data_IF_354732251779
#
_entry.id   IF_354732251779
#
_cell.length_a   1.000
_cell.length_b   1.000
_cell.length_c   1.000
_cell.angle_alpha   90.00
_cell.angle_beta   90.00
_cell.angle_gamma   90.00
#
_symmetry.space_group_name_H-M   'P 1'
#
loop_
_entity.id
_entity.type
_entity.pdbx_description
1 polymer ?
#
# COMPACT_ATOMS: atom_id res chain seq x y z
N UNK A 1 -18.84 -4.39 20.56
CA UNK A 1 -19.47 -5.68 20.51
C UNK A 1 -20.88 -5.56 19.70
N UNK A 2 -20.74 -5.55 17.94
CA UNK A 2 -22.33 -5.29 17.63
C UNK A 2 -22.26 -6.88 16.98
N UNK A 3 -23.85 -7.26 17.41
CA UNK A 3 -24.47 -8.24 17.09
C UNK A 3 -23.84 -8.70 15.48
N UNK A 4 -23.51 -10.27 15.37
CA UNK A 4 -22.66 -10.38 14.19
C UNK A 4 -24.08 -10.71 13.15
N UNK A 5 -24.84 -9.50 12.97
CA UNK A 5 -25.68 -9.08 11.56
C UNK A 5 -24.78 -8.94 10.37
N UNK A 6 -24.77 -9.32 9.66
CA UNK A 6 -24.12 -8.53 8.23
C UNK A 6 -24.78 -7.38 7.79
N UNK A 7 -24.55 -6.19 7.81
CA UNK A 7 -25.20 -5.15 7.55
C UNK A 7 -25.11 -4.91 6.18
N UNK A 8 -26.12 -4.18 5.79
CA UNK A 8 -25.46 -3.68 4.09
C UNK A 8 -24.49 -2.63 4.55
N UNK A 9 -23.57 -2.29 3.24
CA UNK A 9 -22.56 -1.37 3.23
C UNK A 9 -22.86 0.05 3.39
N UNK A 10 -22.33 0.59 4.47
CA UNK A 10 -22.55 2.37 4.23
C UNK A 10 -22.38 2.54 3.44
N UNK A 11 -22.55 4.19 2.61
CA UNK A 11 -21.76 4.73 1.81
C UNK A 11 -20.43 5.56 2.05
N UNK A 12 -19.58 5.42 3.44
CA UNK A 12 -18.68 5.53 3.66
C UNK A 12 -17.81 4.38 3.85
N UNK A 13 -17.87 3.16 3.61
CA UNK A 13 -17.11 1.88 3.17
C UNK A 13 -16.96 2.44 1.65
N UNK A 14 -17.71 2.86 0.94
CA UNK A 14 -17.70 2.67 -0.82
C UNK A 14 -16.48 3.89 -0.56
N UNK A 15 -16.56 5.12 0.08
CA UNK A 15 -15.75 6.60 0.31
C UNK A 15 -14.41 6.21 0.66
N UNK A 16 -14.09 5.16 1.47
CA UNK A 16 -13.25 4.96 2.40
C UNK A 16 -11.87 3.99 1.28
N UNK A 17 -12.76 3.20 0.37
CA UNK A 17 -12.10 2.65 -0.93
C UNK A 17 -11.76 3.45 -1.86
N UNK A 18 -12.94 3.88 -2.61
CA UNK A 18 -12.79 4.72 -3.80
C UNK A 18 -11.45 6.19 -3.61
N UNK A 19 -11.45 6.46 -1.97
CA UNK A 19 -10.62 7.43 -1.83
C UNK A 19 -9.45 7.16 -1.41
N UNK A 20 -9.45 5.74 -1.01
CA UNK A 20 -7.87 5.43 -0.86
C UNK A 20 -7.09 4.53 -2.05
N UNK A 21 -8.44 4.69 -3.43
CA UNK A 21 -7.46 3.90 -4.79
C UNK A 21 -7.11 5.75 -5.67
N UNK A 22 -7.96 6.51 -5.06
CA UNK A 22 -7.15 8.02 -5.75
C UNK A 22 -6.14 8.39 -5.05
N UNK A 23 -6.32 8.40 -3.82
CA UNK A 23 -4.97 8.66 -3.61
C UNK A 23 -3.75 8.28 -3.78
N UNK A 24 -3.62 6.81 -4.04
CA UNK A 24 -3.22 5.75 -4.86
C UNK A 24 -2.59 6.46 -6.17
N UNK A 25 -3.21 6.51 -6.85
CA UNK A 25 -3.42 7.12 -8.37
C UNK A 25 -2.47 8.39 -8.17
N UNK A 26 -3.16 9.29 -7.75
CA UNK A 26 -2.38 10.41 -7.53
C UNK A 26 -1.02 10.81 -6.69
N UNK A 27 -0.80 9.58 -5.68
CA UNK A 27 0.59 9.06 -5.76
C UNK A 27 1.88 8.86 -6.59
N UNK A 28 1.05 8.12 -7.34
CA UNK A 28 1.99 7.49 -8.44
C UNK A 28 2.25 8.59 -9.31
N UNK A 29 0.83 9.31 -9.67
CA UNK A 29 1.45 10.87 -10.53
C UNK A 29 2.23 11.93 -10.06
N UNK A 30 1.93 12.13 -8.73
CA UNK A 30 2.99 13.20 -7.99
C UNK A 30 4.59 12.30 -8.33
N UNK A 31 4.68 11.28 -8.00
CA UNK A 31 5.92 10.43 -7.51
C UNK A 31 6.82 10.38 -9.52
N UNK A 32 5.89 10.23 -10.36
CA UNK A 32 6.44 10.24 -11.84
C UNK A 32 6.43 11.68 -12.30
N UNK A 33 6.09 12.72 -11.94
CA UNK A 33 5.68 14.41 -12.12
C UNK A 33 7.14 14.82 -11.30
N UNK A 34 7.17 14.71 -9.74
CA UNK A 34 8.25 14.71 -9.27
C UNK A 34 9.65 14.55 -9.58
N UNK A 35 10.42 12.78 -10.23
CA UNK A 35 11.12 12.60 -10.73
C UNK A 35 11.70 12.62 -12.18
N UNK A 36 10.15 13.09 -12.53
CA UNK A 36 10.52 13.85 -13.86
C UNK A 36 11.29 15.51 -14.02
N UNK A 37 10.66 15.92 -13.27
CA UNK A 37 11.34 17.11 -12.86
C UNK A 37 12.72 17.24 -12.49
N UNK A 38 12.84 16.01 -11.16
CA UNK A 38 14.60 15.82 -10.67
C UNK A 38 15.31 15.64 -11.71
N UNK A 39 15.24 14.42 -12.70
CA UNK A 39 15.84 14.50 -14.10
C UNK A 39 16.22 15.33 -14.68
N UNK A 40 16.25 16.50 -14.55
CA UNK A 40 16.23 17.73 -15.22
C UNK A 40 16.97 18.83 -13.97
N UNK A 41 17.28 18.91 -13.07
CA UNK A 41 17.74 19.53 -12.01
C UNK A 41 19.27 19.13 -11.54
N UNK A 42 19.66 20.32 -12.48
CA UNK A 42 21.30 19.79 -12.21
C UNK A 42 21.54 20.40 -10.42
N UNK A 43 21.05 21.09 -10.12
CA UNK A 43 21.56 21.54 -8.41
C UNK A 43 20.25 21.13 -7.22
N UNK A 44 19.79 20.28 -7.09
CA UNK A 44 18.79 19.97 -5.97
C UNK A 44 19.79 21.31 -4.82
N UNK A 45 18.71 22.04 -3.92
CA UNK A 45 19.40 22.02 -2.62
C UNK A 45 20.08 20.91 -1.88
N UNK A 46 20.65 21.35 -0.78
CA UNK A 46 21.08 19.64 0.33
C UNK A 46 19.86 19.99 0.97
N UNK A 47 19.45 21.27 1.46
CA UNK A 47 18.31 21.23 2.50
C UNK A 47 16.73 20.48 2.20
N UNK A 48 16.80 20.34 0.86
CA UNK A 48 15.26 19.69 0.30
C UNK A 48 15.50 17.95 0.14
N UNK A 49 16.80 18.08 -0.07
CA UNK A 49 17.35 16.18 -0.20
C UNK A 49 17.17 15.94 1.35
N UNK A 50 17.50 16.48 2.04
CA UNK A 50 17.88 16.27 3.84
C UNK A 50 16.21 16.36 4.22
N UNK A 51 15.30 16.71 4.13
CA UNK A 51 13.87 16.78 4.37
C UNK A 51 13.55 15.38 3.67
N UNK A 52 13.51 15.45 2.50
CA UNK A 52 13.19 13.77 1.54
C UNK A 52 13.49 12.79 2.32
N UNK A 53 14.50 12.63 2.61
CA UNK A 53 15.42 11.64 3.43
C UNK A 53 14.82 11.54 4.47
N UNK A 54 14.72 12.45 5.34
CA UNK A 54 14.07 12.37 6.71
C UNK A 54 12.50 11.75 7.15
N UNK A 55 11.45 12.53 5.85
CA UNK A 55 10.36 12.26 5.34
C UNK A 55 10.52 10.54 5.19
N UNK A 56 11.49 10.56 4.28
CA UNK A 56 11.25 8.97 3.90
C UNK A 56 11.84 7.49 5.21
N UNK A 57 12.34 8.47 6.05
CA UNK A 57 12.58 7.20 6.93
C UNK A 57 11.47 7.12 8.30
N UNK A 58 11.04 8.38 8.20
CA UNK A 58 9.59 8.60 9.12
C UNK A 58 8.49 7.25 8.58
N UNK A 59 7.67 7.56 7.40
CA UNK A 59 7.31 6.41 6.65
C UNK A 59 8.24 5.16 6.55
N UNK A 60 9.15 4.82 6.59
CA UNK A 60 9.40 3.73 6.72
C UNK A 60 9.37 3.29 8.12
N UNK A 61 9.45 4.25 9.11
CA UNK A 61 9.39 3.83 10.58
C UNK A 61 8.29 3.02 10.84
N UNK A 62 7.16 3.99 10.56
CA UNK A 62 6.18 3.57 10.71
C UNK A 62 5.30 2.75 9.94
N UNK A 63 6.02 2.05 8.83
CA UNK A 63 5.34 0.92 8.39
C UNK A 63 6.03 -0.57 9.17
N UNK A 64 7.00 -0.38 9.79
CA UNK A 64 8.12 -1.30 10.12
C UNK A 64 6.92 -0.89 11.44
N UNK A 65 6.76 -0.38 12.07
CA UNK A 65 5.65 0.06 13.08
C UNK A 65 4.44 -1.15 12.79
N UNK A 66 3.62 -0.62 11.78
CA UNK A 66 2.66 -1.23 11.74
C UNK A 66 2.63 -2.99 10.66
N UNK A 67 4.09 -2.95 10.92
CA UNK A 67 4.41 -5.17 10.77
C UNK A 67 4.53 -5.58 11.95
N UNK A 68 4.90 -4.56 13.42
CA UNK A 68 4.89 -4.74 14.49
C UNK A 68 3.70 -5.32 14.99
N UNK A 69 2.83 -4.52 14.54
CA UNK A 69 0.99 -4.50 15.17
C UNK A 69 0.49 -5.74 15.03
N UNK A 70 0.97 -6.32 13.83
CA UNK A 70 0.44 -8.00 13.84
C UNK A 70 1.36 -8.86 14.25
N UNK A 71 1.65 -8.37 15.42
CA UNK A 71 2.57 -9.70 16.83
C UNK A 71 0.87 -9.27 17.58
N UNK A 72 1.15 -9.99 18.81
CA UNK A 72 -0.19 -10.27 19.47
C UNK A 72 0.25 -9.71 20.69
N UNK A 73 0.64 -8.56 20.80
CA UNK A 73 1.19 -7.44 21.72
C UNK A 73 -0.04 -6.31 22.06
N UNK A 74 -0.14 -6.48 23.01
CA UNK A 74 -1.94 -5.72 24.00
C UNK A 74 -0.78 -4.13 24.34
N UNK A 75 -0.68 -3.16 22.58
CA UNK A 75 -0.51 -2.00 23.27
C UNK A 75 -1.41 -0.92 24.07
N UNK A 76 -0.69 -0.22 25.20
CA UNK A 76 -1.94 0.90 25.78
C UNK A 76 -1.59 2.01 25.27
N UNK A 77 -2.35 3.01 25.13
CA UNK A 77 -2.25 4.36 25.37
C UNK A 77 -1.02 5.25 25.30
N UNK A 78 -0.54 5.88 24.50
CA UNK A 78 -1.47 6.48 23.27
C UNK A 78 -0.60 5.80 21.62
N UNK A 79 0.17 5.11 22.35
CA UNK A 79 0.55 4.11 21.48
C UNK A 79 -0.37 3.51 20.30
N UNK A 80 -1.59 2.83 20.48
CA UNK A 80 -2.47 1.72 20.01
C UNK A 80 -3.15 2.71 19.17
N UNK A 81 -3.54 4.58 19.42
CA UNK A 81 -3.68 5.51 19.00
C UNK A 81 -2.84 5.57 17.76
N UNK A 82 -2.11 5.95 17.51
CA UNK A 82 -0.76 6.27 16.93
C UNK A 82 -0.90 4.84 15.46
N UNK A 83 -0.80 3.78 15.96
CA UNK A 83 -0.77 3.14 15.43
C UNK A 83 -2.38 2.59 14.67
N UNK A 84 -3.52 3.06 15.14
CA UNK A 84 -4.37 3.14 14.39
C UNK A 84 -4.59 4.58 13.03
N UNK A 85 -3.83 4.99 13.60
CA UNK A 85 -4.02 6.19 12.56
C UNK A 85 -2.83 5.88 11.49
N UNK A 86 -1.38 5.17 11.52
CA UNK A 86 -0.82 4.69 10.46
C UNK A 86 -1.56 3.42 10.27
N UNK A 87 -2.41 2.51 10.19
CA UNK A 87 -2.83 1.78 9.51
C UNK A 87 -3.04 1.25 8.20
N UNK A 88 -3.66 2.60 7.68
CA UNK A 88 -3.37 2.40 6.11
C UNK A 88 -2.67 2.32 5.32
N UNK A 89 -1.35 2.64 5.87
CA UNK A 89 0.10 2.19 5.08
C UNK A 89 0.47 0.93 5.30
N UNK A 90 -0.32 0.07 5.81
CA UNK A 90 -0.36 -1.58 5.92
C UNK A 90 -1.49 -1.55 4.88
N UNK A 91 -1.16 -2.37 4.06
CA UNK A 91 -2.07 -2.96 2.73
C UNK A 91 -3.00 -3.99 3.16
N UNK A 92 -3.79 -3.41 3.98
CA UNK A 92 -4.98 -3.98 4.55
C UNK A 92 -6.50 -3.90 4.16
N UNK A 93 -6.45 -4.72 3.11
CA UNK A 93 -7.80 -4.68 2.55
C UNK A 93 -9.18 -4.69 4.08
N UNK A 94 -8.67 -5.34 4.57
CA UNK A 94 -9.58 -5.27 5.39
C UNK A 94 -10.02 -4.19 6.85
N UNK A 95 -9.07 -3.40 6.85
CA UNK A 95 -8.88 -1.92 7.05
C UNK A 95 -9.59 -0.57 6.08
N UNK A 96 -9.42 -1.53 5.18
CA UNK A 96 -10.26 -0.14 4.17
C UNK A 96 -11.67 -1.10 3.81
N UNK A 97 -12.65 -1.72 4.30
CA UNK A 97 -13.88 -2.30 4.42
C UNK A 97 -13.88 -2.87 2.75
N UNK A 98 -13.02 -3.66 2.42
CA UNK A 98 -12.75 -3.90 1.06
C UNK A 98 -14.41 -5.52 1.13
N UNK A 99 -14.07 -6.05 2.06
CA UNK A 99 -15.07 -7.13 2.72
C UNK A 99 -16.11 -6.72 2.51
N UNK A 100 -16.87 -5.52 3.02
CA UNK A 100 -18.18 -4.68 2.22
C UNK A 100 -18.44 -4.53 0.90
N UNK A 101 -17.75 -4.07 0.60
CA UNK A 101 -18.12 -3.52 -0.86
C UNK A 101 -17.74 -5.24 -1.61
N UNK A 102 -17.18 -5.76 -1.42
CA UNK A 102 -16.94 -7.32 -2.51
C UNK A 102 -16.84 -8.19 -1.81
N UNK A 103 -17.56 -9.80 -1.54
CA UNK A 103 -17.19 -10.70 -1.25
C UNK A 103 -16.38 -11.10 -1.30
N UNK A 104 -15.40 -11.01 -1.25
CA UNK A 104 -13.45 -11.24 -1.45
C UNK A 104 -13.34 -12.90 -0.59
N UNK A 105 -12.95 -14.03 -1.26
CA UNK A 105 -12.16 -14.78 -0.28
C UNK A 105 -11.06 -14.67 -0.07
N UNK A 106 -10.37 -15.28 1.16
CA UNK A 106 -8.88 -15.17 1.68
C UNK A 106 -7.89 -15.12 0.79
N UNK A 107 -8.42 -16.01 -0.59
CA UNK A 107 -7.29 -16.08 -1.12
C UNK A 107 -7.04 -15.15 -2.64
N UNK A 108 -8.83 -14.34 -2.57
CA UNK A 108 -8.60 -13.45 -3.39
C UNK A 108 -8.01 -12.03 -2.63
N UNK A 109 -8.24 -11.78 -1.35
CA UNK A 109 -7.51 -10.62 -0.33
C UNK A 109 -5.86 -10.80 -0.48
N UNK A 110 -5.77 -12.17 -0.22
CA UNK A 110 -4.02 -12.29 -0.33
C UNK A 110 -3.58 -12.20 -1.87
N UNK A 111 -4.43 -12.50 -3.17
CA UNK A 111 -4.17 -12.03 -4.08
C UNK A 111 -3.90 -9.98 -4.76
N UNK A 112 -4.78 -9.79 -4.70
CA UNK A 112 -4.80 -8.55 -4.59
C UNK A 112 -4.19 -7.86 -3.68
N UNK A 113 -3.82 -7.95 -2.24
CA UNK A 113 -3.14 -6.88 -1.93
C UNK A 113 -1.35 -7.63 -2.55
N UNK A 114 -0.95 -9.04 -2.87
CA UNK A 114 0.27 -9.36 -3.42
C UNK A 114 0.51 -8.14 -4.85
N UNK A 115 -0.82 -8.51 -5.78
CA UNK A 115 -0.56 -7.56 -7.32
C UNK A 115 -0.74 -6.18 -6.75
N UNK A 116 -0.99 -5.63 -5.47
CA UNK A 116 -1.17 -3.96 -5.65
C UNK A 116 0.11 -3.22 -6.33
N UNK A 117 1.34 -3.50 -5.94
CA UNK A 117 2.35 -3.23 -6.47
C UNK A 117 2.46 -3.34 -7.96
N UNK A 118 2.80 -4.21 -8.79
CA UNK A 118 1.88 -4.66 -9.91
C UNK A 118 1.32 -4.01 -10.70
N UNK A 119 0.04 -3.92 -10.10
CA UNK A 119 -0.86 -3.16 -10.65
C UNK A 119 -0.62 -1.42 -10.78
N UNK A 120 0.07 -1.00 -9.65
CA UNK A 120 0.04 0.40 -9.65
C UNK A 120 1.55 0.55 -10.57
N UNK A 121 2.45 -0.68 -10.70
CA UNK A 121 3.46 -0.73 -12.09
C UNK A 121 2.56 -0.23 -13.59
N UNK A 122 1.86 -0.77 -13.85
CA UNK A 122 1.32 -0.90 -14.90
C UNK A 122 0.44 0.33 -14.76
N UNK A 123 -0.03 1.13 -13.98
CA UNK A 123 -0.69 2.29 -13.88
C UNK A 123 0.59 3.62 -14.52
N UNK A 124 1.43 3.22 -13.94
CA UNK A 124 2.62 3.92 -13.58
C UNK A 124 3.06 4.08 -15.23
N UNK A 125 3.02 2.77 -16.27
CA UNK A 125 3.14 2.61 -17.70
C UNK A 125 2.28 3.33 -18.37
N UNK A 126 0.82 3.23 -17.83
CA UNK A 126 0.23 3.89 -18.36
C UNK A 126 -0.33 5.67 -18.35
N UNK A 127 0.33 5.79 -17.18
CA UNK A 127 1.15 7.71 -17.07
C UNK A 127 2.16 7.82 -18.08
N UNK A 128 3.24 6.74 -18.00
CA UNK A 128 4.26 7.24 -19.41
C UNK A 128 3.53 7.19 -20.65
N UNK A 129 3.10 6.04 -21.00
CA UNK A 129 2.37 5.94 -22.33
C UNK A 129 2.15 6.94 -22.76
N UNK A 130 0.69 8.01 -21.57
CA UNK A 130 -0.08 9.17 -22.09
C UNK A 130 1.04 10.38 -22.16
N UNK A 131 1.97 10.21 -21.09
CA UNK A 131 2.73 11.55 -21.31
C UNK A 131 3.65 11.63 -22.44
N UNK A 132 4.03 9.80 -23.01
CA UNK A 132 4.79 9.95 -24.18
C UNK A 132 3.57 10.54 -25.60
N UNK A 133 2.21 10.40 -25.33
CA UNK A 133 1.74 10.80 -26.54
C UNK A 133 1.46 12.15 -26.48
N UNK A 134 0.83 12.77 -25.21
CA UNK A 134 0.57 13.98 -25.08
C UNK A 134 2.51 14.82 -25.17
N UNK A 135 3.68 14.35 -25.85
CA UNK A 135 4.57 14.86 -25.63
C UNK A 135 4.95 16.35 -26.53
N UNK A 136 3.75 16.27 -26.97
CA UNK A 136 3.52 17.70 -28.22
C UNK A 136 3.07 18.56 -27.53
N UNK A 137 2.45 18.72 -26.61
CA UNK A 137 1.66 19.18 -25.70
C UNK A 137 2.19 19.79 -23.97
N UNK A 138 3.50 19.34 -23.94
CA UNK A 138 4.05 19.12 -22.80
C UNK A 138 5.29 20.09 -23.02
N UNK A 139 5.20 20.95 -21.62
CA UNK A 139 6.77 21.60 -21.90
C UNK A 139 8.07 20.91 -22.39
N UNK A 140 9.10 21.41 -23.28
CA UNK A 140 10.00 21.07 -23.94
C UNK A 140 10.65 20.10 -22.53
N UNK A 141 10.73 20.89 -21.20
CA UNK A 141 11.52 20.71 -20.62
C UNK A 141 11.44 19.38 -19.74
N UNK A 142 10.11 19.00 -19.86
CA UNK A 142 9.51 17.86 -19.25
C UNK A 142 9.32 17.01 -20.56
N UNK A 143 9.29 17.24 -21.85
CA UNK A 143 9.43 16.44 -22.90
C UNK A 143 10.75 15.66 -23.10
N UNK A 144 11.75 16.12 -22.72
CA UNK A 144 12.85 16.06 -22.77
C UNK A 144 13.35 14.73 -21.70
N UNK A 145 12.79 14.85 -20.43
CA UNK A 145 12.75 14.05 -19.84
C UNK A 145 12.33 12.89 -19.41
N UNK A 146 11.54 12.79 -20.58
CA UNK A 146 10.72 11.32 -20.75
C UNK A 146 11.43 10.29 -21.97
N UNK A 147 11.83 9.47 -21.36
CA UNK A 147 12.90 8.67 -21.73
C UNK A 147 12.26 6.96 -20.64
N UNK A 148 12.97 5.82 -21.03
CA UNK A 148 12.65 4.71 -20.24
C UNK A 148 13.37 4.53 -19.26
N UNK A 149 14.16 5.25 -18.92
CA UNK A 149 14.74 5.47 -17.49
C UNK A 149 13.68 6.23 -16.49
N UNK A 150 12.88 7.14 -17.15
CA UNK A 150 11.71 7.52 -15.81
C UNK A 150 10.16 6.53 -15.32
N UNK A 151 10.38 5.92 -16.67
CA UNK A 151 8.85 4.60 -15.71
C UNK A 151 10.02 3.38 -15.01
N UNK A 152 11.69 3.25 -16.03
CA UNK A 152 12.38 2.10 -13.99
C UNK A 152 12.63 3.00 -13.26
N UNK A 153 12.41 3.94 -12.85
CA UNK A 153 12.44 5.16 -12.22
C UNK A 153 11.46 5.62 -10.63
N UNK A 154 10.45 5.62 -11.53
CA UNK A 154 8.98 5.38 -10.93
C UNK A 154 8.38 4.36 -10.53
N UNK A 155 9.21 2.93 -11.33
CA UNK A 155 8.56 1.79 -10.62
C UNK A 155 9.16 1.39 -9.54
N UNK A 156 10.49 1.57 -9.43
CA UNK A 156 11.53 1.23 -8.66
C UNK A 156 11.19 2.43 -7.32
N UNK A 157 11.31 3.21 -7.32
CA UNK A 157 10.71 3.71 -6.19
C UNK A 157 9.32 3.53 -5.63
N UNK A 158 7.88 2.69 -6.22
CA UNK A 158 7.00 2.21 -6.08
C UNK A 158 7.22 1.33 -5.34
N UNK A 159 7.95 0.54 -5.74
CA UNK A 159 8.52 -1.06 -5.14
C UNK A 159 9.09 -0.32 -3.73
N UNK A 160 10.28 0.50 -3.98
CA UNK A 160 10.94 0.75 -2.35
C UNK A 160 9.51 1.29 -1.25
N UNK A 161 8.76 2.12 -1.89
CA UNK A 161 7.91 2.83 -1.10
C UNK A 161 6.88 1.76 -0.48
N UNK A 162 6.57 0.70 -1.02
CA UNK A 162 5.63 -0.84 -0.64
C UNK A 162 6.22 -1.54 -0.51
N UNK A 163 7.64 -1.93 -0.65
CA UNK A 163 8.67 -2.85 0.43
C UNK A 163 8.28 -3.97 1.04
N UNK A 164 8.30 -3.17 2.55
CA UNK A 164 7.58 -3.73 3.42
C UNK A 164 6.06 -4.22 4.17
N UNK A 165 5.18 -3.81 2.96
CA UNK A 165 4.16 -3.73 3.53
C UNK A 165 3.65 -5.01 2.28
N UNK A 166 4.48 -4.92 1.09
CA UNK A 166 4.12 -6.11 0.11
C UNK A 166 4.52 -7.70 1.02
N UNK A 167 6.10 -7.43 1.38
CA UNK A 167 6.63 -8.32 2.59
C UNK A 167 5.68 -9.01 3.34
N UNK A 168 4.96 -8.09 4.46
CA UNK A 168 4.63 -8.61 5.01
C UNK A 168 3.27 -9.14 4.60
N UNK A 169 2.73 -8.93 3.85
CA UNK A 169 1.76 -9.30 2.71
C UNK A 169 1.88 -10.84 2.19
N UNK A 170 3.29 -11.15 1.55
CA UNK A 170 3.79 -12.47 1.46
C UNK A 170 3.82 -12.94 2.52
N UNK A 171 4.49 -12.70 3.89
CA UNK A 171 4.43 -13.28 4.57
C UNK A 171 3.27 -13.90 6.08
N UNK A 172 1.89 -13.15 5.33
CA UNK A 172 1.19 -13.34 6.30
C UNK A 172 0.44 -14.80 6.28
N UNK A 173 0.37 -16.03 5.51
CA UNK A 173 0.35 -16.83 5.47
C UNK A 173 1.20 -17.77 6.33
N UNK A 174 2.37 -17.16 6.58
CA UNK A 174 3.15 -18.10 7.81
C UNK A 174 2.83 -17.76 9.13
N UNK A 175 2.03 -16.97 9.26
CA UNK A 175 1.71 -16.41 11.05
C UNK A 175 0.55 -16.82 11.40
N UNK A 176 0.71 -17.83 12.49
CA UNK A 176 -0.25 -18.56 12.67
C UNK A 176 -0.75 -18.26 14.21
N UNK A 177 -2.02 -18.23 14.98
CA UNK A 177 -2.38 -18.53 16.21
C UNK A 177 -3.27 -19.12 16.76
N UNK A 178 -2.64 -19.87 17.65
CA UNK A 178 -3.10 -20.71 18.90
C UNK A 178 -4.67 -20.71 19.67
N UNK A 179 -5.43 -20.79 19.15
CA UNK A 179 -6.34 -20.74 19.68
C UNK A 179 -6.63 -21.97 21.03
N UNK A 180 -7.19 -21.61 21.59
CA UNK A 180 -7.46 -22.42 23.33
C UNK A 180 -8.32 -24.16 23.09
N UNK A 181 -8.82 -23.70 21.78
CA UNK A 181 -9.55 -25.19 21.50
C UNK A 181 -8.02 -26.30 20.76
N UNK A 182 -6.80 -25.84 21.16
CA UNK A 182 -5.67 -26.40 20.49
C UNK A 182 -5.68 -26.44 19.00
N UNK A 183 -6.69 -25.61 18.31
CA UNK A 183 -6.19 -25.47 16.55
C UNK A 183 -5.29 -24.08 16.33
N UNK A 184 -4.74 -23.70 15.18
CA UNK A 184 -4.28 -22.99 14.90
C UNK A 184 -4.61 -22.68 13.41
N UNK A 185 -5.05 -21.21 13.43
CA UNK A 185 -5.07 -20.39 12.31
C UNK A 185 -4.71 -19.62 11.66
N UNK A 186 -4.85 -18.99 10.60
CA UNK A 186 -3.74 -18.08 10.36
C UNK A 186 -4.37 -16.46 10.88
N UNK A 187 -3.51 -16.01 11.45
CA UNK A 187 -3.40 -14.43 11.54
C UNK A 187 -4.60 -13.78 11.40
N UNK A 188 -3.74 -13.66 9.75
CA UNK A 188 -4.91 -12.51 9.12
C UNK A 188 -6.19 -13.03 8.58
N UNK A 189 -6.29 -14.24 8.64
CA UNK A 189 -7.38 -14.96 7.92
C UNK A 189 -7.89 -16.15 9.01
N UNK A 190 -8.51 -16.23 10.11
CA UNK A 190 -9.11 -16.84 11.26
C UNK A 190 -9.81 -18.39 9.95
N UNK A 191 -10.50 -17.57 9.23
CA UNK A 191 -11.45 -19.13 8.76
C UNK A 191 -10.48 -20.21 7.89
N UNK A 192 -9.07 -19.93 8.13
CA UNK A 192 -8.29 -20.73 7.32
C UNK A 192 -7.44 -21.19 8.53
N UNK A 193 -7.27 -22.77 8.65
CA UNK A 193 -6.31 -23.88 9.42
C UNK A 193 -4.84 -23.73 8.95
N UNK A 194 -3.95 -23.35 9.84
CA UNK A 194 -2.18 -23.47 9.67
C UNK A 194 -1.90 -24.87 9.15
N UNK A 195 -3.27 -26.08 9.82
CA UNK A 195 -2.75 -27.42 9.36
C UNK A 195 -2.68 -27.26 7.75
N UNK A 196 -3.06 -26.49 6.34
CA UNK A 196 -3.66 -27.11 5.34
C UNK A 196 -4.72 -27.52 4.95
N UNK A 197 -5.74 -28.27 6.02
CA UNK A 197 -6.88 -29.12 5.59
C UNK A 197 -8.33 -27.71 5.53
N UNK A 198 -8.52 -27.68 4.53
CA UNK A 198 -9.63 -27.31 4.15
C UNK A 198 -11.18 -28.08 4.45
N UNK A 199 -11.37 -28.06 5.46
CA UNK A 199 -12.42 -28.57 6.17
C UNK A 199 -12.18 -29.90 7.09
#
# INVERSE_FOLDING_TARGET
MSSGECGPCTGASYLLLAGTAVLGICGVVVIYVVLAMDAQRVKQPGHLFVIFVALSQLVTVLQQLAVITKFDIQWEQPMAGVMSLFSFMTLDLDALSFSCVAPASPVGKYTLTTLATPLLAVVAGFIHLSAIAAKRHLPQDFAASLDGSQLLRTIGSLFLLLFISVFASILAPFQCNLHPNGRRTLQEYDSVFCSGKDR
#
